data_IF_834370293093
#
_entry.id   IF_834370293093
#
_cell.length_a   1.000
_cell.length_b   1.000
_cell.length_c   1.000
_cell.angle_alpha   90.00
_cell.angle_beta   90.00
_cell.angle_gamma   90.00
#
_symmetry.space_group_name_H-M   'P 1'
#
loop_
_entity.id
_entity.type
_entity.pdbx_description
1 polymer ?
#
# COMPACT_ATOMS: atom_id res chain seq x y z
N UNK A 1 -0.20 43.05 -6.55
CA UNK A 1 -0.85 41.77 -5.91
C UNK A 1 -1.88 41.47 -6.90
N UNK A 2 -1.58 40.59 -7.37
CA UNK A 2 -2.08 39.11 -8.15
C UNK A 2 -3.25 37.81 -7.56
N UNK A 3 -4.32 38.66 -7.09
CA UNK A 3 -4.76 36.84 -6.62
C UNK A 3 -4.50 35.58 -7.33
N UNK A 4 -4.00 34.94 -7.26
CA UNK A 4 -4.31 33.47 -8.00
C UNK A 4 -5.29 33.25 -8.15
N UNK A 5 -6.70 33.07 -8.62
CA UNK A 5 -7.63 32.00 -8.73
C UNK A 5 -7.20 30.35 -8.70
N UNK A 6 -7.89 29.57 -7.70
CA UNK A 6 -7.42 28.37 -7.76
C UNK A 6 -8.16 27.72 -8.65
N UNK A 7 -7.72 26.73 -9.92
CA UNK A 7 -8.67 26.26 -10.75
C UNK A 7 -8.38 24.79 -10.01
N UNK A 8 -9.44 24.60 -9.22
CA UNK A 8 -9.66 23.04 -8.66
C UNK A 8 -10.30 22.22 -9.86
N UNK A 9 -10.01 21.21 -10.73
CA UNK A 9 -10.82 20.65 -11.84
C UNK A 9 -10.94 19.30 -10.88
N UNK A 10 -12.50 19.74 -10.83
CA UNK A 10 -13.57 18.49 -10.61
C UNK A 10 -13.42 17.49 -9.62
N UNK A 11 -13.67 17.71 -8.24
CA UNK A 11 -13.86 17.23 -6.88
C UNK A 11 -15.59 16.51 -7.36
N UNK A 12 -15.19 15.77 -7.50
CA UNK A 12 -16.98 14.63 -7.71
C UNK A 12 -17.40 14.22 -5.93
N UNK A 13 -17.57 14.88 -5.33
CA UNK A 13 -18.46 14.74 -4.03
C UNK A 13 -19.87 13.91 -3.91
N UNK A 14 -19.58 12.80 -4.18
CA UNK A 14 -21.01 11.68 -4.19
C UNK A 14 -20.95 11.93 -2.50
N UNK A 15 -21.78 12.33 -1.68
CA UNK A 15 -22.16 11.94 -0.72
C UNK A 15 -23.61 11.55 -0.47
N UNK A 16 -24.48 10.27 -0.02
CA UNK A 16 -25.60 9.99 0.22
C UNK A 16 -25.47 9.47 2.04
N UNK A 17 -26.95 10.44 2.27
CA UNK A 17 -27.09 9.95 3.44
C UNK A 17 -27.29 9.35 4.58
N UNK A 18 -26.34 9.10 5.66
CA UNK A 18 -26.90 8.48 6.75
C UNK A 18 -26.11 7.70 7.56
N UNK A 19 -26.31 8.32 8.59
CA UNK A 19 -25.58 7.40 10.40
C UNK A 19 -24.36 7.51 10.98
N UNK A 20 -23.21 7.64 10.15
CA UNK A 20 -21.72 7.46 10.40
C UNK A 20 -21.51 8.56 9.33
N UNK A 21 -20.08 9.83 9.43
CA UNK A 21 -19.51 10.65 8.39
C UNK A 21 -18.62 10.16 7.66
N UNK A 22 -18.22 9.64 6.47
CA UNK A 22 -17.38 9.73 5.97
C UNK A 22 -16.66 11.04 5.99
N UNK A 23 -15.15 10.98 6.03
CA UNK A 23 -14.32 12.08 6.33
C UNK A 23 -13.19 12.15 5.16
N UNK A 24 -13.29 13.10 4.49
CA UNK A 24 -11.77 13.52 3.59
C UNK A 24 -11.51 15.04 4.16
N UNK A 25 -10.32 14.65 4.02
CA UNK A 25 -9.10 15.88 4.33
C UNK A 25 -8.15 15.72 3.43
N UNK A 26 -8.10 16.84 2.72
CA UNK A 26 -6.78 16.65 1.48
C UNK A 26 -6.40 18.67 1.63
N UNK A 27 -4.98 18.43 2.12
CA UNK A 27 -4.15 19.74 2.40
C UNK A 27 -3.22 19.16 1.18
N UNK A 28 -3.75 20.56 0.08
CA UNK A 28 -2.47 20.53 -0.80
C UNK A 28 -1.61 21.85 -0.27
N UNK A 29 -0.29 21.47 -0.24
CA UNK A 29 1.04 22.33 0.30
C UNK A 29 1.48 23.43 -0.43
N UNK A 30 1.96 22.79 -1.80
CA UNK A 30 2.40 23.69 -2.84
C UNK A 30 1.35 23.83 -4.15
N UNK A 31 2.24 24.72 -5.04
CA UNK A 31 1.68 25.30 -6.21
C UNK A 31 1.07 24.31 -7.72
N UNK A 32 1.62 23.07 -7.28
CA UNK A 32 1.49 22.05 -7.84
C UNK A 32 0.59 21.97 -8.48
N UNK A 33 0.82 21.77 -9.98
CA UNK A 33 0.56 21.11 -11.57
C UNK A 33 -0.14 20.52 -11.72
N UNK A 34 -1.39 19.89 -12.05
CA UNK A 34 -2.11 18.43 -12.17
C UNK A 34 -2.29 17.62 -11.40
N UNK A 35 -2.75 18.02 -9.93
CA UNK A 35 -3.39 17.09 -9.09
C UNK A 35 -4.60 16.86 -10.15
N UNK A 36 -4.65 15.41 -9.88
CA UNK A 36 -6.22 14.59 -10.21
C UNK A 36 -6.40 13.84 -8.66
N UNK A 37 -7.83 14.29 -8.45
CA UNK A 37 -8.48 13.38 -7.08
C UNK A 37 -9.43 12.55 -7.84
N UNK A 38 -9.84 11.05 -7.67
CA UNK A 38 -10.95 10.86 -7.77
C UNK A 38 -11.77 10.13 -6.52
N UNK A 39 -11.67 10.24 -5.44
CA UNK A 39 -12.26 9.52 -4.48
C UNK A 39 -13.79 9.22 -4.39
N UNK A 40 -14.37 7.83 -4.14
CA UNK A 40 -15.22 7.51 -4.21
C UNK A 40 -15.33 6.79 -2.66
N UNK A 41 -15.94 6.99 -1.58
CA UNK A 41 -16.51 6.62 -0.30
C UNK A 41 -18.24 5.87 -0.34
N UNK A 42 -17.93 4.64 -0.75
CA UNK A 42 -19.58 3.82 -0.28
C UNK A 42 -19.65 3.26 0.60
N UNK A 43 -20.57 3.54 1.53
CA UNK A 43 -20.82 2.89 3.07
C UNK A 43 -20.54 3.92 4.26
N UNK A 44 -20.07 3.89 5.74
CA UNK A 44 -19.81 4.56 6.54
C UNK A 44 -18.86 4.65 7.51
N UNK A 45 -18.17 5.48 8.05
CA UNK A 45 -16.72 5.65 9.01
C UNK A 45 -15.71 5.51 7.73
N UNK A 46 -15.48 6.03 6.42
CA UNK A 46 -14.24 5.75 5.52
C UNK A 46 -13.75 7.36 5.80
N UNK A 47 -12.86 7.15 6.11
CA UNK A 47 -11.72 8.69 5.85
C UNK A 47 -10.57 8.43 5.53
N UNK A 48 -10.41 9.48 5.05
CA UNK A 48 -9.21 9.76 3.88
C UNK A 48 -8.67 10.96 4.17
N UNK A 49 -7.20 11.10 4.74
CA UNK A 49 -6.21 12.47 4.87
C UNK A 49 -4.90 12.47 4.52
N UNK A 50 -4.92 13.07 3.46
CA UNK A 50 -3.86 13.23 2.95
C UNK A 50 -2.92 14.73 2.48
N UNK A 51 -2.23 14.94 2.85
CA UNK A 51 -1.22 16.08 2.61
C UNK A 51 -0.59 15.83 1.32
N UNK A 52 -0.75 16.60 0.24
CA UNK A 52 0.21 16.57 -0.95
C UNK A 52 0.53 17.99 -1.41
N UNK A 53 2.12 17.43 -1.84
CA UNK A 53 2.93 18.53 -1.79
C UNK A 53 3.19 18.29 -3.67
N UNK A 54 3.89 19.22 -4.60
CA UNK A 54 4.73 19.07 -5.96
C UNK A 54 3.68 18.43 -7.04
N UNK A 55 3.76 18.47 -8.01
CA UNK A 55 3.14 18.21 -9.33
C UNK A 55 2.57 16.70 -9.77
N UNK A 56 2.10 16.84 -10.75
CA UNK A 56 1.90 15.49 -11.76
C UNK A 56 0.73 14.25 -10.49
N UNK A 57 0.46 14.31 -9.48
CA UNK A 57 0.41 13.25 -8.60
C UNK A 57 -1.10 12.93 -9.32
N UNK A 58 -1.89 11.75 -10.01
CA UNK A 58 -2.55 11.05 -9.97
C UNK A 58 -3.48 10.14 -8.94
N UNK A 59 -4.25 10.22 -8.21
CA UNK A 59 -4.49 9.18 -6.60
C UNK A 59 -5.78 8.77 -7.06
N UNK A 60 -6.58 8.00 -6.77
CA UNK A 60 -8.01 7.22 -7.23
C UNK A 60 -8.20 7.10 -6.14
N UNK A 61 -8.42 6.19 -5.37
CA UNK A 61 -9.11 5.18 -3.35
C UNK A 61 -10.44 5.19 -3.37
N UNK A 62 -10.71 4.27 -4.09
CA UNK A 62 -11.92 3.41 -3.83
C UNK A 62 -12.20 3.33 -2.40
N UNK A 63 -13.08 3.28 -1.35
CA UNK A 63 -13.47 3.11 -0.28
C UNK A 63 -14.68 2.23 -0.09
N UNK A 64 -15.13 0.96 -0.34
CA UNK A 64 -16.43 0.28 -0.22
C UNK A 64 -16.29 -0.17 0.84
N UNK A 65 -17.68 -0.25 1.57
CA UNK A 65 -18.00 -0.92 3.13
C UNK A 65 -17.48 -0.25 3.52
N UNK A 66 -17.70 -0.21 5.17
CA UNK A 66 -17.50 0.44 6.31
C UNK A 66 -15.77 0.63 6.78
N UNK A 67 -15.50 1.51 7.65
CA UNK A 67 -14.56 1.40 8.27
C UNK A 67 -12.96 1.31 7.53
N UNK A 68 -12.80 2.14 6.33
CA UNK A 68 -12.05 1.61 5.76
C UNK A 68 -11.04 3.62 5.46
N UNK A 69 -9.75 3.49 5.97
CA UNK A 69 -8.73 4.48 6.57
C UNK A 69 -7.68 4.27 5.32
N UNK A 70 -7.75 5.69 4.85
CA UNK A 70 -6.25 6.27 4.06
C UNK A 70 -5.98 7.25 4.51
N UNK A 71 -4.65 7.00 6.25
CA UNK A 71 -4.06 8.10 6.88
C UNK A 71 -3.06 7.28 7.23
N UNK A 72 -1.93 8.06 7.13
CA UNK A 72 -0.33 7.68 7.90
C UNK A 72 -0.65 8.08 9.29
N UNK A 73 0.02 7.78 10.60
CA UNK A 73 0.25 7.96 11.46
C UNK A 73 1.88 7.07 12.11
N UNK A 74 2.74 7.43 11.95
CA UNK A 74 4.01 7.39 12.16
C UNK A 74 4.04 6.57 13.59
N UNK A 75 4.54 5.25 13.59
CA UNK A 75 4.97 4.32 14.74
C UNK A 75 6.09 3.95 14.80
N UNK A 76 6.94 4.59 13.93
CA UNK A 76 8.52 4.74 14.07
C UNK A 76 9.04 6.35 14.96
N UNK A 77 9.26 5.85 15.87
CA UNK A 77 10.21 6.06 17.10
C UNK A 77 10.29 7.74 17.23
N UNK A 78 9.51 8.93 16.68
CA UNK A 78 9.36 9.90 16.45
C UNK A 78 8.47 10.63 16.80
N UNK A 79 7.49 9.91 17.37
CA UNK A 79 6.37 10.48 17.72
C UNK A 79 5.70 11.73 16.98
N UNK A 80 6.05 11.64 16.05
CA UNK A 80 5.23 12.96 14.95
C UNK A 80 4.15 11.78 13.57
N UNK A 81 2.75 12.73 14.00
CA UNK A 81 1.55 11.90 13.83
C UNK A 81 1.79 12.62 11.77
N UNK A 82 1.88 11.83 11.27
CA UNK A 82 1.69 12.84 9.48
C UNK A 82 0.45 12.27 9.35
N UNK A 83 -0.27 13.03 8.42
CA UNK A 83 -1.22 12.80 7.60
C UNK A 83 -0.79 12.16 6.20
N UNK A 84 -1.65 11.57 5.79
CA UNK A 84 -1.02 10.69 4.40
C UNK A 84 -0.02 11.87 3.44
N UNK A 85 1.39 11.65 3.85
CA UNK A 85 1.88 12.80 3.25
C UNK A 85 2.57 12.22 2.15
N UNK A 86 2.47 12.88 0.90
CA UNK A 86 2.56 12.52 -0.31
C UNK A 86 3.70 14.05 -0.89
N UNK A 87 4.65 13.56 -0.38
CA UNK A 87 5.83 15.24 -0.65
C UNK A 87 6.71 13.91 -2.28
N UNK A 88 6.29 14.53 -3.28
CA UNK A 88 6.96 14.32 -4.46
C UNK A 88 6.29 14.32 -5.57
N UNK A 89 6.54 14.14 -7.15
CA UNK A 89 6.24 14.33 -8.23
C UNK A 89 5.93 12.72 -9.17
N UNK A 90 4.68 12.90 -10.08
CA UNK A 90 4.34 11.94 -11.12
C UNK A 90 3.54 10.89 -9.86
N UNK A 91 3.85 10.77 -9.11
CA UNK A 91 3.19 9.49 -8.30
C UNK A 91 1.66 9.25 -9.08
N UNK A 92 1.59 7.66 -9.73
CA UNK A 92 0.35 7.43 -9.72
C UNK A 92 -0.52 6.61 -8.63
N UNK A 93 -1.43 6.59 -7.82
CA UNK A 93 -1.55 6.50 -6.95
C UNK A 93 -3.11 5.42 -6.96
N UNK A 94 -3.30 4.88 -6.40
CA UNK A 94 -4.68 3.85 -6.58
C UNK A 94 -5.04 3.27 -4.91
N UNK A 95 -5.81 3.01 -4.91
CA UNK A 95 -6.22 1.98 -3.37
C UNK A 95 -7.08 1.20 -2.87
N UNK A 96 -7.89 1.40 -3.38
CA UNK A 96 -9.26 -0.07 -3.42
C UNK A 96 -9.10 -0.65 -2.39
N UNK A 97 -9.68 0.05 -1.41
CA UNK A 97 -10.30 -0.70 0.02
C UNK A 97 -11.81 -1.38 0.01
N UNK A 98 -11.87 -2.60 0.52
CA UNK A 98 -13.29 -3.34 0.59
C UNK A 98 -13.11 -3.80 1.95
N UNK A 99 -14.14 -3.34 2.62
CA UNK A 99 -14.80 -3.82 3.85
C UNK A 99 -16.20 -4.01 3.76
N UNK A 100 -17.19 -4.60 3.22
CA UNK A 100 -18.37 -5.08 2.85
C UNK A 100 -19.35 -6.29 3.79
N UNK A 101 -18.02 -6.47 4.55
CA UNK A 101 -18.58 -7.59 5.79
C UNK A 101 -17.58 -7.43 6.86
N UNK A 102 -18.15 -7.39 8.09
CA UNK A 102 -17.47 -7.66 9.38
C UNK A 102 -17.66 -5.92 9.82
N UNK A 103 -16.55 -5.87 11.17
CA UNK A 103 -16.62 -4.57 11.20
C UNK A 103 -14.89 -3.73 11.68
N UNK A 104 -14.14 -5.19 11.29
CA UNK A 104 -12.70 -4.63 11.28
C UNK A 104 -12.13 -3.49 10.55
N UNK A 105 -10.93 -3.07 10.88
CA UNK A 105 -10.79 -1.61 9.53
C UNK A 105 -9.30 -1.88 8.70
N UNK A 106 -9.58 -1.41 7.14
CA UNK A 106 -8.75 -1.66 6.56
C UNK A 106 -7.65 -0.20 6.78
N UNK A 107 -6.73 -0.49 6.92
CA UNK A 107 -5.92 0.68 6.88
C UNK A 107 -4.52 0.82 5.45
N UNK A 108 -4.50 1.67 4.64
CA UNK A 108 -3.28 2.08 4.56
C UNK A 108 -2.86 3.32 5.52
N UNK A 109 -1.52 3.31 5.65
CA UNK A 109 -0.81 4.82 5.59
C UNK A 109 0.05 5.13 4.81
N UNK A 110 1.07 6.23 3.80
CA UNK A 110 1.56 6.21 3.25
C UNK A 110 2.89 7.05 3.54
N UNK A 111 3.71 7.76 2.70
CA UNK A 111 4.82 8.91 3.19
C UNK A 111 5.83 8.44 2.38
N UNK A 112 5.61 9.39 0.99
CA UNK A 112 6.42 9.20 -0.05
C UNK A 112 7.33 10.25 -0.38
N UNK A 113 8.27 10.63 0.02
CA UNK A 113 8.86 11.55 -0.14
C UNK A 113 9.96 11.45 -1.12
N UNK A 114 9.41 11.09 -2.60
CA UNK A 114 9.89 10.41 -4.22
C UNK A 114 9.16 10.91 -5.03
N UNK A 115 9.79 10.69 -6.20
CA UNK A 115 9.32 10.91 -7.63
C UNK A 115 9.33 9.79 -8.56
N UNK A 116 8.09 9.47 -9.03
CA UNK A 116 7.69 8.54 -10.40
C UNK A 116 7.12 7.47 -9.83
N UNK A 117 6.58 7.19 -8.28
CA UNK A 117 5.99 5.94 -8.08
C UNK A 117 5.05 5.76 -8.22
N UNK A 118 4.47 4.48 -9.03
CA UNK A 118 3.22 3.65 -9.57
C UNK A 118 2.65 2.98 -8.42
N UNK A 119 1.84 3.30 -7.65
CA UNK A 119 1.70 2.09 -6.27
C UNK A 119 -0.03 1.79 -6.54
N UNK A 120 -0.02 0.98 -6.74
CA UNK A 120 -1.07 0.33 -6.23
C UNK A 120 -1.80 -1.19 -5.00
N UNK A 121 -2.99 -0.42 -4.62
CA UNK A 121 -3.08 -1.30 -3.53
C UNK A 121 -4.50 -1.93 -3.56
N UNK A 122 -4.70 -3.07 -3.44
CA UNK A 122 -6.05 -3.80 -2.88
C UNK A 122 -6.08 -4.17 -1.29
N UNK A 123 -7.27 -4.08 -0.71
CA UNK A 123 -7.56 -4.67 0.50
C UNK A 123 -8.92 -4.83 0.62
N UNK A 124 -9.13 -6.13 1.20
CA UNK A 124 -10.72 -7.04 0.84
C UNK A 124 -10.68 -7.44 -0.73
N UNK A 125 -9.67 -7.51 -1.57
CA UNK A 125 -9.71 -8.06 -2.77
C UNK A 125 -8.35 -8.10 -2.79
N UNK A 126 -8.63 -9.44 -3.97
CA UNK A 126 -6.94 -9.52 -4.37
C UNK A 126 -6.67 -8.71 -5.95
N UNK A 127 -5.34 -9.38 -6.30
CA UNK A 127 -5.27 -9.17 -7.64
C UNK A 127 -5.15 -10.38 -8.55
N UNK A 128 -5.34 -10.59 -9.63
CA UNK A 128 -6.10 -11.65 -10.48
C UNK A 128 -4.00 -12.06 -10.97
N UNK A 129 -2.98 -11.24 -11.23
CA UNK A 129 -2.22 -11.18 -11.41
C UNK A 129 -0.84 -10.44 -10.65
N UNK A 130 0.62 -10.61 -10.48
CA UNK A 130 1.15 -9.73 -10.39
C UNK A 130 1.39 -8.40 -11.58
N UNK A 131 0.96 -8.18 -12.92
CA UNK A 131 1.07 -7.64 -13.81
C UNK A 131 -0.83 -6.69 -13.56
N UNK A 132 -1.58 -7.31 -12.44
CA UNK A 132 -2.76 -6.28 -12.80
C UNK A 132 -2.63 -4.72 -12.11
N UNK A 133 -3.24 -4.45 -12.44
CA UNK A 133 -3.82 -2.70 -11.90
C UNK A 133 -4.83 -2.38 -10.99
N UNK A 134 -5.95 -3.80 -11.00
CA UNK A 134 -7.36 -2.74 -10.69
C UNK A 134 -7.47 -4.60 -10.08
N UNK A 135 -8.09 -4.03 -8.84
CA UNK A 135 -8.55 -5.18 -7.91
C UNK A 135 -9.62 -5.78 -8.32
N UNK A 136 -9.27 -7.02 -8.67
CA UNK A 136 -10.56 -7.95 -8.96
C UNK A 136 -11.72 -8.39 -7.75
N UNK A 137 -12.75 -8.80 -8.26
CA UNK A 137 -13.91 -9.30 -7.31
C UNK A 137 -14.04 -10.60 -7.40
N UNK A 138 -12.62 -10.96 -6.72
CA UNK A 138 -12.63 -12.89 -7.01
C UNK A 138 -13.65 -13.23 -5.93
N UNK A 139 -14.10 -12.93 -5.02
CA UNK A 139 -14.35 -13.53 -3.56
C UNK A 139 -15.93 -12.88 -3.30
N UNK A 140 -16.83 -13.79 -2.81
CA UNK A 140 -18.25 -13.18 -2.27
C UNK A 140 -17.99 -12.48 -0.91
N UNK A 141 -16.55 -12.17 -0.53
CA UNK A 141 -16.48 -11.85 1.32
C UNK A 141 -15.42 -11.17 1.01
N UNK A 142 -15.74 -9.49 1.08
CA UNK A 142 -14.86 -8.21 1.24
C UNK A 142 -14.80 -8.24 2.93
N UNK A 143 -13.95 -9.21 3.45
CA UNK A 143 -13.76 -8.51 5.21
C UNK A 143 -12.19 -7.82 5.24
N UNK A 144 -12.52 -6.67 6.16
CA UNK A 144 -11.36 -5.67 6.78
C UNK A 144 -10.61 -6.45 7.37
N UNK A 145 -9.77 -5.38 8.29
CA UNK A 145 -8.84 -6.06 9.39
C UNK A 145 -7.40 -6.18 8.40
N UNK A 146 -6.98 -5.33 7.42
CA UNK A 146 -5.75 -5.30 6.72
C UNK A 146 -5.19 -3.90 6.58
N UNK A 147 -3.93 -3.94 7.25
CA UNK A 147 -2.62 -2.99 7.20
C UNK A 147 -1.87 -2.86 6.57
N UNK A 148 -1.76 -1.66 5.78
CA UNK A 148 -0.32 -1.21 5.26
C UNK A 148 0.38 -0.08 5.67
N UNK A 149 1.72 -0.56 5.83
CA UNK A 149 2.13 1.05 6.17
C UNK A 149 3.40 1.15 5.27
N UNK A 150 3.41 1.93 4.55
CA UNK A 150 4.61 2.24 3.53
C UNK A 150 6.02 2.72 3.58
N UNK A 151 5.74 4.17 3.30
CA UNK A 151 7.31 4.81 3.71
C UNK A 151 7.95 4.79 2.38
N UNK A 152 7.61 5.17 1.68
CA UNK A 152 8.78 4.99 -0.11
C UNK A 152 9.59 6.26 0.10
N UNK A 153 10.54 6.28 0.40
CA UNK A 153 12.05 7.29 0.26
C UNK A 153 12.87 7.01 -1.39
N UNK A 154 12.39 6.37 -1.85
CA UNK A 154 13.06 5.73 -3.18
C UNK A 154 12.66 6.67 -4.52
N UNK A 155 13.13 6.79 -5.42
CA UNK A 155 12.61 7.24 -6.81
C UNK A 155 12.12 6.07 -7.58
N UNK A 156 11.42 5.44 -8.73
CA UNK A 156 10.72 5.41 -9.74
C UNK A 156 10.39 3.54 -8.60
N UNK A 157 9.77 3.63 -8.01
CA UNK A 157 9.28 2.28 -7.38
C UNK A 157 8.28 1.95 -7.95
N UNK A 158 7.53 0.70 -8.63
CA UNK A 158 6.35 0.21 -9.02
C UNK A 158 6.19 -0.63 -7.66
N UNK A 159 4.90 -0.45 -7.23
CA UNK A 159 4.73 -1.67 -6.32
C UNK A 159 2.59 -1.85 -6.40
N UNK A 160 3.10 -3.45 -6.55
CA UNK A 160 1.44 -3.61 -6.38
C UNK A 160 1.26 -4.55 -5.13
N UNK A 161 0.43 -4.40 -4.40
CA UNK A 161 0.01 -4.60 -3.31
C UNK A 161 -1.24 -5.68 -3.10
N UNK A 162 -1.46 -6.26 -2.38
CA UNK A 162 -3.02 -7.76 -2.07
C UNK A 162 -3.05 -8.09 -0.84
N UNK A 163 -4.08 -7.56 0.33
CA UNK A 163 -4.65 -8.38 1.13
C UNK A 163 -6.21 -8.62 0.94
N UNK A 164 -6.30 -10.16 1.07
CA UNK A 164 -7.57 -10.59 1.11
C UNK A 164 -7.93 -11.76 2.14
N UNK A 165 -8.63 -12.24 2.80
CA UNK A 165 -9.63 -12.87 3.67
C UNK A 165 -10.40 -13.34 2.97
N UNK A 166 -10.50 -15.07 2.87
CA UNK A 166 -11.21 -15.51 2.79
C UNK A 166 -12.40 -15.87 3.35
N UNK A 167 -12.58 -16.02 4.82
CA UNK A 167 -14.08 -16.62 5.66
C UNK A 167 -13.77 -15.38 7.31
N UNK A 168 -13.42 -14.18 7.02
CA UNK A 168 -13.13 -13.45 8.69
C UNK A 168 -12.38 -13.75 9.60
N UNK A 169 -11.66 -12.77 10.11
CA UNK A 169 -10.83 -13.05 11.35
C UNK A 169 -9.37 -12.84 10.99
N UNK A 170 -8.85 -13.11 9.54
CA UNK A 170 -7.55 -13.03 9.91
C UNK A 170 -6.98 -11.45 9.23
N UNK A 171 -6.54 -11.11 10.34
CA UNK A 171 -5.64 -9.56 9.84
C UNK A 171 -4.28 -9.60 9.36
N UNK A 172 -4.43 -9.13 8.05
CA UNK A 172 -2.99 -9.23 7.51
C UNK A 172 -2.13 -7.80 7.16
N UNK A 173 -1.18 -8.07 7.90
CA UNK A 173 0.10 -6.82 8.10
C UNK A 173 0.92 -6.57 6.93
N UNK A 174 1.52 -5.40 6.42
CA UNK A 174 2.67 -5.90 5.61
C UNK A 174 2.95 -4.20 5.88
N UNK A 175 4.23 -4.11 5.95
CA UNK A 175 4.88 -2.66 6.25
C UNK A 175 6.12 -2.10 5.29
N UNK A 176 6.43 -1.76 5.12
CA UNK A 176 7.35 -1.79 3.42
C UNK A 176 8.27 -0.99 3.71
N UNK A 177 8.99 -0.11 3.84
CA UNK A 177 9.45 0.97 3.75
C UNK A 177 10.62 0.45 2.99
N UNK A 178 11.07 1.50 1.65
CA UNK A 178 12.62 1.12 0.63
C UNK A 178 13.23 2.27 0.12
N UNK A 179 13.63 3.18 1.79
CA UNK A 179 14.52 4.23 1.86
C UNK A 179 15.74 3.86 0.90
N UNK A 180 16.15 4.79 -0.29
CA UNK A 180 17.06 4.87 -1.00
C UNK A 180 17.83 4.02 -1.93
N UNK A 181 16.68 3.38 -2.63
CA UNK A 181 17.01 2.29 -3.70
C UNK A 181 16.28 2.65 -4.54
N UNK A 182 16.61 2.86 -5.90
CA UNK A 182 15.99 3.59 -6.98
C UNK A 182 15.73 2.11 -8.10
N UNK A 183 14.54 2.29 -8.41
CA UNK A 183 14.03 1.58 -9.67
C UNK A 183 13.78 -0.11 -9.05
N UNK A 184 12.77 -0.57 -7.80
CA UNK A 184 12.65 -0.94 -7.36
C UNK A 184 10.94 -1.53 -8.20
N UNK A 185 11.09 -2.63 -8.34
CA UNK A 185 9.09 -3.47 -8.18
C UNK A 185 9.17 -4.00 -7.95
N UNK A 186 8.12 -4.21 -6.85
CA UNK A 186 7.77 -4.41 -5.48
C UNK A 186 6.22 -5.68 -5.89
N UNK A 187 6.00 -6.79 -5.69
CA UNK A 187 5.10 -7.07 -5.57
C UNK A 187 4.86 -8.12 -4.38
N UNK A 188 3.35 -7.87 -3.87
CA UNK A 188 3.23 -8.74 -2.56
C UNK A 188 1.48 -9.05 -2.64
N UNK A 189 1.37 -10.69 -2.02
CA UNK A 189 0.11 -10.56 -1.44
C UNK A 189 0.10 -11.56 -0.49
N UNK A 190 -0.90 -11.28 -0.10
CA UNK A 190 -1.35 -11.73 1.54
C UNK A 190 -2.61 -12.38 1.59
N UNK A 191 -2.84 -13.67 1.52
CA UNK A 191 -4.11 -13.91 1.10
C UNK A 191 -4.55 -15.25 2.26
N UNK A 192 -5.89 -15.16 2.08
CA UNK A 192 -6.13 -16.52 2.73
C UNK A 192 -6.41 -16.55 4.35
N UNK A 193 -6.80 -17.35 5.56
CA UNK A 193 -7.79 -17.27 6.23
C UNK A 193 -6.24 -17.24 8.01
N UNK A 194 -5.47 -16.79 7.53
CA UNK A 194 -4.44 -17.29 8.84
C UNK A 194 -3.98 -15.72 8.78
N UNK A 195 -3.33 -15.36 9.79
CA UNK A 195 -2.75 -14.29 9.86
C UNK A 195 -1.96 -14.27 9.25
N UNK A 196 -1.32 -12.82 8.18
CA UNK A 196 -0.11 -12.81 7.41
C UNK A 196 0.50 -11.31 8.15
N UNK A 197 1.65 -11.36 8.34
CA UNK A 197 3.04 -10.43 8.60
C UNK A 197 4.11 -10.42 7.41
N UNK A 198 4.10 -9.32 7.35
CA UNK A 198 5.48 -9.11 5.81
C UNK A 198 6.49 -8.19 6.86
N UNK A 199 7.50 -7.47 7.00
CA UNK A 199 7.98 -6.13 7.32
C UNK A 199 8.89 -5.30 6.24
N UNK A 200 9.55 -5.85 5.64
CA UNK A 200 9.82 -5.95 4.32
C UNK A 200 10.98 -4.32 4.18
N UNK A 201 12.45 -4.49 4.02
CA UNK A 201 12.93 -3.13 4.42
C UNK A 201 13.52 -3.00 2.96
N UNK A 202 13.94 -2.87 1.93
CA UNK A 202 14.86 -2.41 0.79
C UNK A 202 16.06 -2.22 0.57
N UNK A 203 15.97 -0.48 0.58
CA UNK A 203 17.41 -0.32 0.71
C UNK A 203 18.24 -0.65 -0.28
N UNK A 204 18.37 -1.36 -1.43
CA UNK A 204 18.84 -1.66 -2.67
C UNK A 204 19.01 -1.27 -3.86
N UNK A 205 19.42 -1.35 -4.70
CA UNK A 205 19.17 -0.29 -6.17
C UNK A 205 18.41 -1.12 -7.14
N UNK A 206 17.61 -1.08 -7.05
CA UNK A 206 16.93 -1.77 -8.63
C UNK A 206 16.80 -3.25 -8.02
N UNK A 207 15.56 -3.96 -7.92
CA UNK A 207 15.20 -5.11 -7.99
C UNK A 207 13.63 -5.40 -8.21
N UNK A 208 14.08 -6.58 -8.71
CA UNK A 208 11.89 -7.62 -8.75
C UNK A 208 12.12 -8.27 -7.03
N UNK A 209 10.79 -7.94 -6.26
CA UNK A 209 10.73 -8.25 -5.06
C UNK A 209 9.30 -9.05 -5.30
N UNK A 210 9.19 -10.10 -5.26
CA UNK A 210 7.74 -11.08 -5.36
C UNK A 210 7.67 -11.92 -4.12
N UNK A 211 6.55 -11.80 -3.07
CA UNK A 211 6.09 -12.06 -1.78
C UNK A 211 5.10 -12.73 -2.12
N UNK A 212 4.83 -13.62 -1.88
CA UNK A 212 3.53 -14.51 -1.67
C UNK A 212 3.42 -15.00 -0.50
N UNK A 213 2.11 -14.58 0.47
CA UNK A 213 1.42 -15.76 1.43
C UNK A 213 0.47 -15.54 1.27
N UNK A 214 -0.09 -16.88 1.23
CA UNK A 214 -0.96 -17.84 1.36
C UNK A 214 -1.52 -18.82 2.27
N UNK A 215 -3.00 -19.75 1.88
CA UNK A 215 -3.26 -20.56 2.56
C UNK A 215 -3.53 -20.18 4.35
N UNK A 216 -3.98 -21.16 5.20
CA UNK A 216 -4.57 -20.62 6.17
C UNK A 216 -4.01 -20.73 7.67
N UNK A 217 -2.53 -20.81 7.26
CA UNK A 217 -1.79 -20.82 8.24
C UNK A 217 -1.25 -19.19 8.85
N UNK A 218 -1.16 -18.82 9.83
CA UNK A 218 -0.47 -17.83 10.21
C UNK A 218 1.30 -17.75 9.72
N UNK A 219 1.72 -16.64 8.77
CA UNK A 219 2.51 -16.74 7.28
C UNK A 219 3.52 -15.35 8.27
N UNK A 220 4.62 -15.47 9.19
CA UNK A 220 5.61 -14.19 8.72
C UNK A 220 7.00 -14.15 8.28
N UNK A 221 6.93 -13.09 7.43
CA UNK A 221 8.49 -12.69 7.29
C UNK A 221 8.92 -11.14 7.61
N UNK A 222 10.01 -11.28 7.99
CA UNK A 222 10.85 -9.87 7.89
C UNK A 222 12.19 -10.25 6.93
N UNK A 223 11.98 -9.22 6.31
CA UNK A 223 13.46 -9.49 5.13
C UNK A 223 13.95 -7.65 5.03
N UNK A 224 15.13 -8.03 4.74
CA UNK A 224 15.97 -6.70 4.52
C UNK A 224 16.73 -6.28 3.55
N UNK A 225 16.74 -6.44 2.82
CA UNK A 225 17.79 -6.61 1.47
C UNK A 225 18.71 -5.73 1.25
N UNK A 226 19.43 -4.88 2.77
CA UNK A 226 20.36 -4.21 2.67
C UNK A 226 21.63 -4.20 1.65
N UNK A 227 21.84 -3.63 0.67
CA UNK A 227 22.67 -4.17 -0.19
C UNK A 227 23.38 -3.21 -1.44
N UNK A 228 24.78 -3.29 -2.18
CA UNK A 228 25.26 -2.11 -2.79
C UNK A 228 24.82 -2.50 -4.18
N UNK A 229 24.21 -3.48 -4.23
CA UNK A 229 23.57 -3.86 -5.28
C UNK A 229 22.23 -4.57 -5.43
N UNK A 230 21.92 -4.37 -6.86
CA UNK A 230 20.17 -5.22 -6.64
C UNK A 230 20.28 -6.47 -6.45
N UNK A 231 18.88 -6.92 -5.54
CA UNK A 231 18.53 -7.98 -5.15
C UNK A 231 17.19 -8.16 -5.32
N UNK A 232 17.10 -9.65 -6.40
CA UNK A 232 15.56 -10.36 -6.90
C UNK A 232 16.06 -11.01 -5.59
N UNK A 233 14.05 -10.87 -5.37
CA UNK A 233 13.61 -11.61 -3.90
C UNK A 233 12.45 -13.00 -4.45
N UNK A 234 11.89 -13.76 -4.59
CA UNK A 234 11.34 -14.53 -4.24
C UNK A 234 10.93 -15.51 -3.34
N UNK A 235 9.69 -14.96 -2.29
CA UNK A 235 9.47 -15.36 -1.58
C UNK A 235 8.14 -16.15 -1.77
N UNK A 236 7.66 -17.37 -1.62
CA UNK A 236 5.97 -17.88 -1.30
C UNK A 236 5.86 -19.10 0.02
N UNK A 237 5.17 -18.30 0.77
CA UNK A 237 4.51 -18.88 2.12
C UNK A 237 2.78 -19.60 1.57
N UNK A 238 3.12 -20.73 1.47
CA UNK A 238 2.08 -21.11 0.96
C UNK A 238 1.71 -22.43 1.67
N UNK A 239 0.73 -22.33 3.10
CA UNK A 239 0.86 -23.62 3.91
C UNK A 239 -0.65 -23.46 4.53
N UNK A 240 -1.41 -24.65 5.12
CA UNK A 240 -2.36 -24.77 6.56
C UNK A 240 -1.17 -24.78 7.62
N UNK A 241 -0.01 -24.77 7.75
CA UNK A 241 0.85 -24.51 9.49
C UNK A 241 1.67 -23.58 9.11
N UNK A 242 1.63 -22.64 10.12
CA UNK A 242 2.23 -21.48 10.40
C UNK A 242 4.06 -21.38 10.04
N UNK A 243 4.57 -20.31 9.26
CA UNK A 243 5.66 -20.53 8.61
C UNK A 243 6.46 -19.00 9.16
N UNK A 244 7.33 -19.16 9.46
CA UNK A 244 8.53 -17.95 9.68
C UNK A 244 9.31 -17.84 8.82
N UNK A 245 10.12 -16.85 8.16
CA UNK A 245 10.77 -16.62 6.96
C UNK A 245 11.34 -15.48 7.63
N UNK A 246 12.90 -15.45 7.99
CA UNK A 246 13.72 -14.33 8.19
C UNK A 246 15.11 -13.84 7.33
N UNK A 247 15.39 -13.23 6.53
CA UNK A 247 16.12 -12.77 5.57
C UNK A 247 16.86 -11.31 6.03
N UNK A 248 18.83 -11.42 6.15
CA UNK A 248 19.10 -10.49 6.23
C UNK A 248 20.18 -10.59 4.79
N UNK A 249 20.32 -9.78 3.52
CA UNK A 249 21.25 -10.00 2.38
C UNK A 249 21.79 -8.76 2.24
N UNK A 250 23.26 -8.90 1.79
CA UNK A 250 23.31 -7.47 1.19
C UNK A 250 24.66 -8.01 -0.08
N UNK A 251 23.94 -8.08 -0.94
CA UNK A 251 24.18 -8.16 -1.82
C UNK A 251 25.73 -7.23 -2.77
N UNK A 252 26.94 -8.20 -2.26
CA UNK A 252 28.14 -7.25 -2.93
C UNK A 252 28.48 -7.74 -4.02
N UNK A 253 27.91 -8.42 -4.78
CA UNK A 253 28.31 -8.92 -6.63
C UNK A 253 27.56 -7.84 -7.50
N UNK A 254 28.19 -6.87 -8.16
CA UNK A 254 28.32 -6.33 -9.39
C UNK A 254 27.37 -6.54 -10.36
N UNK A 255 27.05 -8.18 -10.32
CA UNK A 255 26.03 -8.57 -11.16
C UNK A 255 24.40 -8.74 -10.70
N UNK A 256 24.73 -8.38 -9.10
CA UNK A 256 23.10 -8.44 -8.65
C UNK A 256 22.90 -10.13 -7.86
N UNK A 257 22.12 -10.35 -6.65
CA UNK A 257 21.91 -11.12 -6.18
C UNK A 257 20.58 -11.59 -6.63
N UNK A 258 20.51 -13.06 -6.47
CA UNK A 258 18.83 -13.63 -6.56
C UNK A 258 18.46 -14.62 -4.94
N UNK A 259 17.58 -14.45 -4.60
CA UNK A 259 16.64 -15.25 -3.32
C UNK A 259 15.62 -15.60 -3.72
N UNK A 260 15.57 -17.04 -3.55
CA UNK A 260 14.14 -17.88 -4.11
C UNK A 260 13.86 -18.43 -2.69
N UNK A 261 12.70 -18.63 -2.02
CA UNK A 261 12.20 -19.55 -0.80
C UNK A 261 10.83 -19.61 -1.16
N UNK A 262 10.99 -21.35 -1.26
CA UNK A 262 9.17 -21.67 -0.94
C UNK A 262 9.11 -22.58 -0.11
N UNK A 263 7.96 -22.22 1.07
CA UNK A 263 7.31 -22.94 1.60
C UNK A 263 6.20 -23.57 1.74
N UNK A 264 5.83 -24.74 2.13
CA UNK A 264 4.69 -25.14 1.59
C UNK A 264 4.13 -26.34 3.15
#
# INVERSE_FOLDING_TARGET
MLSTLFKVSSILLLCLPVYAANEIYITQVDTGNNLTLDILQDGNNNEVRLSIAHDYNNIDIDQVGDNNTVSWTSTWGTGLSWGGDLDGSNNNLTFDQYNTVGTDVNKIGLHISSNNNDIHLCQGKSFDSSTDTTCSASSASEYGGHTVNLDIHSGNTDLRGSQETGAGNADHYAQIYTSGGDYNDIFFSQTGDGNKTLNFVVRTDGGEQSMIQSGSGAHTATIDLTGTYKTDLSLTQNSATNQTYTLTNTCLTVAGCSVSVTQN
#
